data_IF_473302937976
#
_entry.id   IF_473302937976
#
_cell.length_a   1.000
_cell.length_b   1.000
_cell.length_c   1.000
_cell.angle_alpha   90.00
_cell.angle_beta   90.00
_cell.angle_gamma   90.00
#
_symmetry.space_group_name_H-M   'P 1'
#
loop_
_entity.id
_entity.type
_entity.pdbx_description
1 polymer ?
#
# COMPACT_ATOMS: atom_id res chain seq x y z
N UNK A 1 -43.38 9.37 12.40
CA UNK A 1 -42.89 8.50 12.02
C UNK A 1 -41.68 9.13 11.34
N UNK A 2 -40.28 8.12 11.82
CA UNK A 2 -39.60 8.75 11.36
C UNK A 2 -39.04 6.96 10.31
N UNK A 3 -39.12 7.27 9.22
CA UNK A 3 -38.89 6.43 7.84
C UNK A 3 -37.65 6.05 7.86
N UNK A 4 -37.20 5.06 8.01
CA UNK A 4 -35.60 3.89 7.59
C UNK A 4 -35.28 4.08 6.48
N UNK A 5 -34.20 4.53 5.79
CA UNK A 5 -33.51 4.79 4.85
C UNK A 5 -32.09 3.75 4.84
N UNK A 6 -32.31 3.25 4.05
CA UNK A 6 -30.85 2.37 3.71
C UNK A 6 -30.08 2.96 2.82
N UNK A 7 -28.85 3.21 2.74
CA UNK A 7 -27.85 3.85 1.98
C UNK A 7 -26.71 2.59 1.14
N UNK A 8 -26.62 1.87 0.37
CA UNK A 8 -25.38 1.23 -0.33
C UNK A 8 -24.84 2.20 -1.00
N UNK A 9 -23.08 1.92 -1.07
CA UNK A 9 -22.34 2.35 -2.08
C UNK A 9 -21.54 1.15 -1.99
N UNK A 10 -21.15 1.28 -3.71
CA UNK A 10 -19.90 0.52 -3.99
C UNK A 10 -18.61 1.22 -4.91
N UNK A 11 -17.93 0.58 -4.58
CA UNK A 11 -16.58 1.06 -5.16
C UNK A 11 -15.31 -0.15 -5.70
N UNK A 12 -14.98 0.31 -6.80
CA UNK A 12 -13.87 -1.34 -7.05
C UNK A 12 -12.31 -0.50 -6.50
N UNK A 13 -11.70 -1.96 -6.21
CA UNK A 13 -10.38 -1.53 -5.47
C UNK A 13 -9.53 -1.20 -6.96
N UNK A 14 -8.44 -0.49 -6.75
CA UNK A 14 -7.65 -0.77 -8.06
C UNK A 14 -6.47 -1.57 -7.60
N UNK A 15 -6.67 -2.26 -8.92
CA UNK A 15 -5.78 -3.16 -9.71
C UNK A 15 -4.80 -2.64 -10.45
N UNK A 16 -5.09 -2.15 -11.28
CA UNK A 16 -4.43 -1.44 -12.35
C UNK A 16 -3.00 -1.72 -12.46
N UNK A 17 -1.96 -1.84 -11.01
CA UNK A 17 -1.05 -1.78 -10.77
C UNK A 17 -0.46 -3.18 -11.15
N UNK A 18 -0.99 -4.41 -10.81
CA UNK A 18 -0.96 -5.74 -10.71
C UNK A 18 -0.95 -6.29 -12.21
N UNK A 19 0.64 -6.59 -12.56
CA UNK A 19 0.33 -7.16 -14.03
C UNK A 19 -0.15 -8.54 -14.09
N UNK A 20 -0.74 -9.18 -13.23
CA UNK A 20 -0.90 -10.77 -13.35
C UNK A 20 -1.04 -11.27 -12.05
N UNK A 21 -2.00 -12.26 -12.20
CA UNK A 21 -2.25 -12.74 -10.41
C UNK A 21 -1.52 -13.83 -9.68
N UNK A 22 -0.30 -13.85 -10.36
CA UNK A 22 0.53 -14.59 -9.61
C UNK A 22 1.04 -14.18 -8.24
N UNK A 23 1.70 -15.37 -7.56
CA UNK A 23 1.79 -14.32 -6.13
C UNK A 23 0.90 -13.65 -5.09
N UNK A 24 -0.25 -13.37 -5.71
CA UNK A 24 -1.96 -12.92 -5.13
C UNK A 24 -2.02 -13.88 -3.75
N UNK A 25 -1.53 -15.53 -3.99
CA UNK A 25 -1.90 -16.78 -3.02
C UNK A 25 -0.96 -16.26 -2.30
N UNK A 26 0.23 -15.96 -2.03
CA UNK A 26 1.62 -16.23 -1.49
C UNK A 26 2.07 -14.83 -1.30
N UNK A 27 1.69 -14.34 -0.05
CA UNK A 27 1.99 -12.74 0.58
C UNK A 27 1.98 -12.61 2.02
N UNK A 28 2.98 -12.05 1.94
CA UNK A 28 3.72 -11.72 3.44
C UNK A 28 2.91 -10.56 4.34
N UNK A 29 2.71 -10.79 5.89
CA UNK A 29 1.92 -9.81 6.53
C UNK A 29 2.90 -8.89 6.67
N UNK A 30 2.91 -7.51 6.30
CA UNK A 30 3.57 -6.14 7.02
C UNK A 30 2.87 -5.20 7.87
N UNK A 31 3.37 -5.04 8.96
CA UNK A 31 2.93 -3.60 9.33
C UNK A 31 3.50 -2.45 8.80
N UNK A 32 2.62 -1.10 8.70
CA UNK A 32 3.08 -0.43 7.96
C UNK A 32 3.07 0.53 9.25
N UNK A 33 4.12 1.50 9.10
CA UNK A 33 4.12 3.19 9.80
C UNK A 33 3.71 3.73 9.25
N UNK A 34 2.42 4.22 9.51
CA UNK A 34 1.38 5.72 8.87
C UNK A 34 2.24 6.56 8.92
N UNK A 35 2.93 7.32 9.95
CA UNK A 35 3.72 8.28 9.85
C UNK A 35 4.89 8.63 8.78
N UNK A 36 4.98 7.54 7.99
CA UNK A 36 5.99 7.57 7.20
C UNK A 36 4.91 7.93 5.65
N UNK A 37 4.16 7.99 5.35
CA UNK A 37 3.00 7.42 4.59
C UNK A 37 2.75 8.94 4.09
N UNK A 38 2.48 9.86 3.19
CA UNK A 38 1.49 10.85 2.52
C UNK A 38 0.61 10.65 2.30
N UNK A 39 -0.38 11.59 2.50
CA UNK A 39 -1.65 11.68 2.46
C UNK A 39 -1.86 12.00 0.97
N UNK A 40 -2.93 11.15 0.10
CA UNK A 40 -3.37 11.89 -1.09
C UNK A 40 -2.52 11.03 -1.91
N UNK A 41 -0.96 10.67 -1.60
CA UNK A 41 -0.63 9.58 -2.36
C UNK A 41 -0.80 8.31 -2.16
N UNK A 42 -0.35 7.97 -0.80
CA UNK A 42 -0.30 6.51 -0.11
C UNK A 42 -1.72 6.62 0.51
N UNK A 43 -2.32 6.94 0.88
CA UNK A 43 -3.65 6.82 1.40
C UNK A 43 -4.76 8.19 1.07
N UNK A 44 -6.25 7.63 2.20
CA UNK A 44 -6.95 8.54 1.18
C UNK A 44 -7.69 8.46 3.36
N UNK A 45 -7.41 9.66 4.39
CA UNK A 45 -8.15 9.98 5.51
C UNK A 45 -9.49 10.16 4.81
N UNK A 46 -10.41 9.06 5.57
CA UNK A 46 -11.79 9.59 5.91
C UNK A 46 -12.08 10.60 6.40
N UNK A 47 -12.97 12.01 5.72
CA UNK A 47 -14.17 12.76 6.30
C UNK A 47 -15.39 12.06 6.64
N UNK A 48 -15.46 11.10 5.54
CA UNK A 48 -17.18 10.62 6.27
C UNK A 48 -17.26 10.09 7.34
N UNK A 49 -18.02 10.68 8.09
CA UNK A 49 -18.99 10.58 9.55
C UNK A 49 -19.40 8.94 9.61
N UNK A 50 -19.98 8.60 8.17
CA UNK A 50 -20.74 8.00 7.94
C UNK A 50 -19.18 6.22 7.36
N UNK A 51 -18.79 6.62 6.82
CA UNK A 51 -17.23 5.29 6.49
C UNK A 51 -16.14 6.31 7.08
N UNK A 52 -15.98 6.33 8.69
CA UNK A 52 -14.95 7.09 9.51
C UNK A 52 -13.62 5.96 9.18
N UNK A 53 -13.44 5.28 8.25
CA UNK A 53 -12.01 4.24 7.76
C UNK A 53 -11.45 5.04 7.05
N UNK A 54 -9.88 6.05 7.16
CA UNK A 54 -9.39 5.75 5.98
C UNK A 54 -8.64 4.83 5.31
N UNK A 55 -8.71 5.25 4.29
CA UNK A 55 -8.19 3.91 3.06
C UNK A 55 -6.83 3.77 2.70
N UNK A 56 -6.01 3.00 3.10
CA UNK A 56 -4.48 3.17 2.36
C UNK A 56 -4.95 1.89 0.99
N UNK A 57 -3.95 2.09 0.10
CA UNK A 57 -3.81 2.08 -1.25
C UNK A 57 -3.79 0.98 -1.94
N UNK A 58 -3.60 0.05 -2.58
CA UNK A 58 -3.17 -0.95 -2.99
C UNK A 58 -1.85 -0.33 -3.89
N UNK A 59 -0.98 -1.37 -4.24
CA UNK A 59 0.57 -0.93 -5.50
C UNK A 59 1.47 -0.33 -4.80
N UNK A 60 1.14 0.47 -3.64
CA UNK A 60 1.94 1.19 -2.96
C UNK A 60 3.70 0.43 -2.61
N UNK A 61 4.63 0.59 -2.77
CA UNK A 61 6.01 0.15 -2.79
C UNK A 61 6.33 0.61 -1.61
N UNK A 62 6.74 -0.18 -1.07
CA UNK A 62 7.37 -0.63 0.39
C UNK A 62 8.53 -0.90 0.61
N UNK A 63 9.38 -0.31 1.94
CA UNK A 63 10.76 -0.95 2.30
C UNK A 63 10.35 -0.25 3.84
N UNK A 64 11.25 -1.99 4.35
CA UNK A 64 11.31 -2.40 5.84
C UNK A 64 12.62 -0.95 6.45
N UNK A 65 11.92 -0.80 7.50
CA UNK A 65 12.40 0.42 8.40
C UNK A 65 13.27 -1.04 9.47
N UNK A 66 14.47 -0.67 9.50
CA UNK A 66 15.75 -1.19 10.30
C UNK A 66 15.74 -1.29 11.78
N UNK A 67 15.16 -0.06 12.09
CA UNK A 67 14.58 0.30 13.31
C UNK A 67 14.13 -0.34 14.17
N UNK A 68 13.08 -0.28 13.62
CA UNK A 68 11.64 -0.58 14.27
C UNK A 68 11.56 -2.13 13.58
N UNK A 69 11.54 -2.54 12.46
CA UNK A 69 10.85 -3.84 11.88
C UNK A 69 9.55 -2.96 11.21
N UNK A 70 9.22 -2.04 11.21
CA UNK A 70 7.97 -1.19 10.43
C UNK A 70 8.37 -1.27 9.42
N UNK A 71 7.06 -1.22 8.49
CA UNK A 71 7.59 -0.97 6.56
C UNK A 71 6.54 0.62 6.71
N UNK A 72 7.65 1.74 5.58
CA UNK A 72 7.41 2.73 5.38
C UNK A 72 7.21 2.90 3.88
N UNK A 73 7.32 3.92 2.98
CA UNK A 73 7.58 4.09 1.63
C UNK A 73 9.00 4.00 1.26
N UNK A 74 8.75 3.49 -0.01
CA UNK A 74 10.02 2.77 -0.92
C UNK A 74 10.59 4.45 -0.81
N UNK A 75 11.99 4.51 -0.54
CA UNK A 75 12.61 5.74 -1.04
C UNK A 75 14.34 5.38 -1.09
N UNK A 76 14.70 5.66 -2.22
CA UNK A 76 15.81 5.33 -2.72
C UNK A 76 17.37 6.42 -2.01
N UNK A 77 16.64 7.49 -1.64
CA UNK A 77 17.67 8.56 -0.74
C UNK A 77 17.80 8.62 0.35
N UNK A 78 17.17 7.58 1.26
CA UNK A 78 17.04 7.11 2.59
C UNK A 78 18.02 6.31 2.87
N UNK A 79 18.62 6.02 4.15
CA UNK A 79 19.59 4.88 4.84
C UNK A 79 19.05 4.64 6.04
N UNK A 80 17.73 4.64 6.74
CA UNK A 80 16.62 3.64 7.14
C UNK A 80 16.42 2.27 7.13
N UNK A 81 16.69 1.83 5.76
CA UNK A 81 16.26 0.48 5.08
C UNK A 81 15.63 0.21 4.26
N UNK A 82 14.46 1.63 4.48
CA UNK A 82 13.56 1.53 2.96
C UNK A 82 14.01 1.92 1.75
N UNK A 83 15.03 2.06 1.41
CA UNK A 83 15.84 2.23 -0.11
C UNK A 83 16.19 0.57 -0.57
N UNK A 84 15.63 0.00 0.22
CA UNK A 84 15.88 -1.64 0.00
C UNK A 84 13.88 -1.98 -0.30
N UNK A 85 14.08 -2.00 -1.72
CA UNK A 85 12.65 -2.75 -1.94
C UNK A 85 12.12 -3.70 -1.54
N UNK A 86 11.22 -4.27 -0.41
CA UNK A 86 10.34 -5.30 0.18
C UNK A 86 9.03 -5.88 -0.60
N UNK A 87 8.89 -5.10 -1.62
CA UNK A 87 7.48 -5.60 -2.04
C UNK A 87 6.35 -4.14 -2.28
N UNK A 88 5.21 -4.47 -3.04
CA UNK A 88 4.38 -3.50 -3.46
C UNK A 88 2.43 -4.13 -2.13
N UNK A 89 1.95 -3.15 -1.49
CA UNK A 89 0.91 -3.62 -0.90
C UNK A 89 -0.01 -4.32 -2.20
N UNK A 90 -0.44 -5.21 -1.55
CA UNK A 90 -1.48 -6.19 -2.24
C UNK A 90 -3.10 -5.48 -2.63
N UNK A 91 -3.26 -5.31 -1.16
CA UNK A 91 -5.16 -4.74 -1.35
C UNK A 91 -4.87 -3.76 -0.81
N UNK A 92 -6.07 -2.61 -0.89
CA UNK A 92 -6.39 -1.60 0.15
C UNK A 92 -6.84 -2.06 1.31
N UNK A 93 -6.41 -1.50 2.32
CA UNK A 93 -6.64 -1.64 3.56
C UNK A 93 -7.00 -0.80 4.25
N UNK A 94 -8.37 -0.62 4.62
CA UNK A 94 -8.82 0.20 5.73
C UNK A 94 -8.80 0.19 7.01
N UNK A 95 -8.42 1.64 7.57
CA UNK A 95 -7.79 1.91 8.98
C UNK A 95 -8.73 2.72 9.31
N UNK A 96 -8.52 3.07 11.23
CA UNK A 96 -8.75 3.79 11.69
C UNK A 96 -7.99 5.03 11.48
N UNK A 97 -8.46 6.36 11.24
CA UNK A 97 -7.43 7.59 11.26
C UNK A 97 -6.50 7.20 12.32
N UNK A 98 -6.91 7.23 13.51
CA UNK A 98 -6.08 7.64 14.34
C UNK A 98 -4.69 6.68 14.63
N UNK A 99 -5.12 5.03 14.07
CA UNK A 99 -3.59 3.74 13.77
C UNK A 99 -2.30 4.88 13.54
N UNK A 100 -1.65 4.36 14.17
CA UNK A 100 -0.32 4.74 13.39
C UNK A 100 0.36 3.44 12.95
N UNK A 101 -0.37 1.98 13.14
CA UNK A 101 0.30 0.57 12.90
C UNK A 101 -0.88 0.20 11.73
N UNK A 102 -0.73 -0.12 10.70
CA UNK A 102 -1.66 -1.21 10.29
C UNK A 102 -0.76 -2.19 9.20
N UNK A 103 -2.02 -3.48 9.55
CA UNK A 103 -1.27 -4.57 8.71
C UNK A 103 -1.31 -4.73 7.80
N UNK A 104 -0.99 -5.26 6.71
CA UNK A 104 -1.42 -5.03 5.37
C UNK A 104 -0.49 -6.41 4.76
N UNK A 105 -1.27 -6.85 3.65
CA UNK A 105 -0.83 -8.02 2.73
C UNK A 105 0.53 -7.25 1.51
N UNK A 106 1.18 -8.11 1.48
CA UNK A 106 2.71 -7.53 0.83
C UNK A 106 2.77 -8.62 -0.44
N UNK A 107 2.59 -8.29 -1.73
CA UNK A 107 3.43 -8.95 -2.80
C UNK A 107 4.72 -8.67 -2.76
N UNK A 108 5.36 -9.36 -2.35
CA UNK A 108 6.90 -9.86 -2.96
C UNK A 108 7.51 -10.66 -3.73
N UNK A 109 6.61 -11.17 -4.83
CA UNK A 109 7.10 -11.73 -6.46
C UNK A 109 5.93 -11.43 -7.07
N UNK A 110 6.00 -11.43 -8.49
CA UNK A 110 4.83 -11.36 -9.49
C UNK A 110 5.20 -10.70 -10.49
N UNK A 111 3.99 -9.55 -10.92
CA UNK A 111 4.61 -8.62 -12.44
C UNK A 111 3.68 -7.81 -11.53
N UNK A 112 4.65 -6.14 -12.03
CA UNK A 112 3.86 -4.78 -11.91
C UNK A 112 4.24 -4.01 -13.27
N UNK A 113 2.62 -3.50 -13.38
CA UNK A 113 2.72 -2.13 -14.27
C UNK A 113 3.44 -1.19 -13.64
N UNK A 114 4.43 -0.80 -13.49
CA UNK A 114 5.34 0.18 -12.81
C UNK A 114 4.50 1.63 -13.19
N UNK A 115 3.86 2.50 -14.09
CA UNK A 115 3.37 3.13 -14.60
C UNK A 115 1.80 3.56 -14.02
N UNK A 116 1.45 2.63 -13.51
CA UNK A 116 0.02 2.42 -12.78
C UNK A 116 0.30 2.18 -11.57
N UNK A 117 1.63 2.22 -10.57
CA UNK A 117 1.92 2.22 -9.39
C UNK A 117 1.17 3.59 -8.57
N UNK A 118 0.45 4.02 -7.51
CA UNK A 118 0.26 4.91 -7.22
C UNK A 118 1.43 5.95 -6.68
N UNK A 119 1.48 7.00 -6.28
CA UNK A 119 2.77 8.27 -6.32
C UNK A 119 3.28 8.19 -7.57
N UNK A 120 3.06 7.04 -8.74
CA UNK A 120 4.69 7.04 -9.82
C UNK A 120 5.79 5.95 -9.34
N UNK A 121 6.13 5.14 -9.67
CA UNK A 121 7.45 4.76 -9.54
C UNK A 121 8.18 3.62 -10.37
N UNK A 122 9.52 4.53 -10.54
CA UNK A 122 10.84 3.92 -11.73
C UNK A 122 11.26 2.86 -11.42
N UNK A 123 11.24 1.80 -11.98
CA UNK A 123 11.93 0.54 -11.71
C UNK A 123 12.92 1.45 -11.52
N UNK A 124 14.12 1.26 -12.44
CA UNK A 124 15.26 2.15 -12.24
C UNK A 124 15.56 2.40 -11.21
N UNK A 125 14.86 2.96 -10.22
CA UNK A 125 15.31 3.70 -8.81
C UNK A 125 15.54 2.32 -7.73
N UNK A 126 14.96 1.45 -8.22
CA UNK A 126 15.26 0.15 -7.33
C UNK A 126 16.39 -0.69 -7.24
N UNK A 127 17.90 0.03 -7.06
CA UNK A 127 19.13 -0.79 -6.88
C UNK A 127 19.65 -1.82 -5.81
N UNK A 128 18.67 -2.41 -4.64
CA UNK A 128 18.56 -3.06 -3.96
C UNK A 128 17.09 -3.57 -3.60
N UNK A 129 16.95 -5.07 -3.81
CA UNK A 129 15.58 -5.26 -3.24
C UNK A 129 15.67 -6.82 -2.96
N UNK A 130 14.48 -7.06 -1.93
CA UNK A 130 14.83 -8.47 -1.20
C UNK A 130 12.64 -9.29 -2.12
N UNK A 131 12.96 -8.17 -3.37
CA UNK A 131 11.17 -9.06 -4.10
C UNK A 131 11.42 -9.69 -5.15
N UNK A 132 10.70 -10.40 -6.03
CA UNK A 132 11.09 -11.06 -7.06
C UNK A 132 10.12 -10.44 -8.13
N UNK A 133 9.92 -9.63 -8.16
CA UNK A 133 8.89 -8.44 -9.12
C UNK A 133 9.44 -7.95 -10.31
N UNK A 134 8.91 -8.98 -11.32
CA UNK A 134 8.90 -8.37 -13.44
C UNK A 134 8.29 -7.00 -13.13
N UNK A 135 8.63 -6.13 -13.71
CA UNK A 135 8.24 -4.80 -14.53
C UNK A 135 7.94 -4.65 -15.63
N UNK A 136 6.48 -4.38 -16.24
CA UNK A 136 6.21 -4.47 -17.53
C UNK A 136 5.75 -3.58 -17.61
#
# INVERSE_FOLDING_TARGET
>A
MLQPITTQRSVTANTEWLGGRHGTDDTDTITLDIARFTTSTHYVPSTDTSQPYSLFRSGVPVGKITASGLCGPFDKAVADGRQVLAGFVLAETLFVPTMTKVPVALLWHGTVRAAKVPGCFTPADVTSTNALIRYV
#
